data_IF_512139251037
#
_entry.id   IF_512139251037
#
_cell.length_a   1.000
_cell.length_b   1.000
_cell.length_c   1.000
_cell.angle_alpha   90.00
_cell.angle_beta   90.00
_cell.angle_gamma   90.00
#
_symmetry.space_group_name_H-M   'P 1'
#
loop_
_entity.id
_entity.type
_entity.pdbx_description
1 polymer ?
#
# COMPACT_ATOMS: atom_id res chain seq x y z
N UNK A 1 -8.85 3.73 -12.53
CA UNK A 1 -9.91 4.44 -13.66
C UNK A 1 -11.32 5.13 -12.49
N UNK A 2 -11.69 3.65 -11.75
CA UNK A 2 -13.44 4.26 -11.03
C UNK A 2 -12.68 5.87 -10.23
N UNK A 3 -12.11 6.03 -9.97
CA UNK A 3 -11.59 6.48 -8.89
C UNK A 3 -11.57 8.40 -9.48
N UNK A 4 -11.01 7.79 -11.26
CA UNK A 4 -10.46 9.28 -12.05
C UNK A 4 -12.18 9.79 -12.19
N UNK A 5 -12.72 8.81 -12.73
CA UNK A 5 -14.31 8.87 -13.13
C UNK A 5 -14.88 9.71 -11.56
N UNK A 6 -14.89 8.97 -10.56
CA UNK A 6 -15.61 9.56 -9.55
C UNK A 6 -15.01 11.26 -9.26
N UNK A 7 -13.62 10.84 -9.18
CA UNK A 7 -13.02 13.10 -8.96
C UNK A 7 -13.89 13.56 -10.06
N UNK A 8 -13.04 13.62 -11.24
CA UNK A 8 -12.99 14.16 -12.57
C UNK A 8 -14.72 14.17 -12.87
N UNK A 9 -15.48 13.33 -12.12
CA UNK A 9 -17.12 13.82 -12.68
C UNK A 9 -17.46 13.12 -14.09
N UNK A 10 -16.47 12.38 -14.46
CA UNK A 10 -16.30 11.98 -16.37
C UNK A 10 -16.53 10.03 -16.38
N UNK A 11 -17.02 9.96 -17.41
CA UNK A 11 -18.14 8.43 -17.30
C UNK A 11 -16.65 7.98 -17.30
N UNK A 12 -17.03 6.16 -17.02
CA UNK A 12 -15.55 5.55 -16.52
C UNK A 12 -14.66 5.38 -18.12
N UNK A 13 -15.56 5.41 -19.21
CA UNK A 13 -15.48 5.15 -20.53
C UNK A 13 -14.56 6.27 -21.26
N UNK A 14 -14.94 7.50 -20.52
CA UNK A 14 -13.87 8.41 -21.04
C UNK A 14 -12.75 8.56 -20.19
N UNK A 15 -12.65 7.90 -19.17
CA UNK A 15 -11.39 8.31 -18.17
C UNK A 15 -10.35 8.18 -19.57
N UNK A 16 -9.23 9.03 -19.88
CA UNK A 16 -8.18 8.70 -20.41
C UNK A 16 -6.95 8.45 -19.59
N UNK A 17 -5.81 7.68 -19.98
CA UNK A 17 -4.45 8.03 -19.55
C UNK A 17 -3.89 8.89 -18.63
N UNK A 18 -4.29 9.97 -18.69
CA UNK A 18 -4.07 11.39 -17.99
C UNK A 18 -4.71 11.41 -17.01
N UNK A 19 -5.86 11.77 -17.35
CA UNK A 19 -6.92 11.42 -15.99
C UNK A 19 -6.82 9.96 -15.11
N UNK A 20 -6.49 9.47 -15.48
CA UNK A 20 -6.05 7.67 -14.66
C UNK A 20 -4.82 8.38 -13.42
N UNK A 21 -4.09 8.87 -14.77
CA UNK A 21 -2.36 8.96 -13.91
C UNK A 21 -2.72 9.94 -12.79
N UNK A 22 -3.48 11.25 -12.92
CA UNK A 22 -3.95 12.16 -12.08
C UNK A 22 -4.66 11.62 -11.11
N UNK A 23 -5.73 10.44 -11.52
CA UNK A 23 -6.26 9.92 -9.79
C UNK A 23 -5.04 9.27 -9.00
N UNK A 24 -4.29 8.20 -10.07
CA UNK A 24 -3.39 7.81 -9.60
C UNK A 24 -2.72 8.93 -8.27
N UNK A 25 -2.18 9.59 -8.99
CA UNK A 25 -1.43 10.80 -7.77
C UNK A 25 -2.43 11.28 -6.70
N UNK A 26 -3.67 11.56 -6.92
CA UNK A 26 -4.63 11.78 -6.48
C UNK A 26 -4.58 10.89 -4.74
N UNK A 27 -4.87 9.27 -5.19
CA UNK A 27 -4.89 8.26 -4.41
C UNK A 27 -4.06 7.70 -3.59
N UNK A 28 -2.74 7.55 -4.23
CA UNK A 28 -1.42 7.64 -2.88
C UNK A 28 -1.15 8.74 -2.79
N UNK A 29 -1.19 9.97 -3.00
CA UNK A 29 -1.19 11.44 -2.38
C UNK A 29 -1.86 11.54 -1.20
N UNK A 30 -3.11 11.37 -1.26
CA UNK A 30 -4.28 11.45 -0.18
C UNK A 30 -3.98 10.40 1.51
N UNK A 31 -3.56 9.12 0.52
CA UNK A 31 -3.37 8.18 1.42
C UNK A 31 -1.82 8.64 2.04
N UNK A 32 -1.62 9.17 1.87
CA UNK A 32 0.18 9.14 2.30
C UNK A 32 0.16 11.19 3.24
N UNK A 33 -1.38 11.66 3.17
CA UNK A 33 -1.02 13.31 3.73
C UNK A 33 -0.82 13.93 2.88
N UNK A 34 -0.53 14.07 1.65
CA UNK A 34 -0.64 15.26 0.67
C UNK A 34 -1.11 16.23 0.86
N UNK A 35 -0.62 17.45 1.10
CA UNK A 35 -1.66 18.66 1.07
C UNK A 35 -1.71 19.23 -0.27
N UNK A 36 -2.95 20.40 -0.57
CA UNK A 36 -3.33 20.23 -1.65
C UNK A 36 -2.76 21.34 -2.61
N UNK A 37 -1.43 21.61 -1.96
CA UNK A 37 -0.35 22.49 -2.54
C UNK A 37 0.87 21.75 -3.16
N UNK A 38 0.64 20.05 -2.20
CA UNK A 38 1.66 18.85 -3.19
C UNK A 38 1.04 18.72 -4.12
N UNK A 39 -0.68 18.10 -3.97
CA UNK A 39 -1.15 17.53 -5.03
C UNK A 39 -1.36 18.41 -6.27
N UNK A 40 -1.72 19.69 -6.01
CA UNK A 40 -1.47 20.84 -6.98
C UNK A 40 0.44 20.75 -8.40
N UNK A 41 1.33 20.64 -7.02
CA UNK A 41 2.50 20.06 -7.84
C UNK A 41 2.73 18.69 -8.55
N UNK A 42 2.12 17.66 -8.33
CA UNK A 42 2.71 16.42 -8.46
C UNK A 42 1.43 16.24 -9.95
N UNK A 43 0.43 17.18 -9.51
CA UNK A 43 -0.79 16.84 -10.87
C UNK A 43 -0.86 17.87 -11.69
N UNK A 44 -0.17 18.96 -11.89
CA UNK A 44 0.15 20.36 -12.66
C UNK A 44 -1.26 21.40 -12.53
N UNK A 45 -2.25 20.52 -11.91
CA UNK A 45 -3.24 21.66 -11.55
C UNK A 45 -3.17 22.23 -10.59
N UNK A 46 -4.21 23.70 -10.76
CA UNK A 46 -4.01 24.71 -10.03
C UNK A 46 -4.31 24.00 -7.95
N UNK A 47 -4.00 24.70 -7.06
CA UNK A 47 -3.95 24.72 -6.11
C UNK A 47 -5.35 24.56 -5.38
N UNK A 48 -6.62 25.73 -6.16
CA UNK A 48 -7.96 25.67 -5.59
C UNK A 48 -8.36 24.06 -6.53
N UNK A 49 -8.26 23.62 -7.91
CA UNK A 49 -8.62 22.14 -8.20
C UNK A 49 -8.11 21.15 -7.25
N UNK A 50 -6.49 21.24 -6.79
CA UNK A 50 -6.07 20.13 -6.20
C UNK A 50 -7.55 19.93 -4.64
N UNK A 51 -7.82 21.21 -4.20
CA UNK A 51 -8.28 21.50 -2.84
C UNK A 51 -9.79 20.36 -3.09
N UNK A 52 -10.60 20.54 -4.26
CA UNK A 52 -11.66 19.96 -4.61
C UNK A 52 -11.24 18.73 -4.96
N UNK A 53 -10.56 17.95 -5.17
CA UNK A 53 -10.19 17.07 -5.63
C UNK A 53 -10.27 15.82 -4.17
N UNK A 54 -9.12 16.87 -3.27
CA UNK A 54 -9.08 16.11 -2.06
C UNK A 54 -10.47 16.31 -1.27
N UNK A 55 -11.17 17.11 -1.65
CA UNK A 55 -12.73 17.35 -0.66
C UNK A 55 -13.57 16.52 -1.09
N UNK A 56 -14.07 16.06 -2.69
CA UNK A 56 -14.69 15.32 -3.25
C UNK A 56 -14.21 13.65 -2.82
N UNK A 57 -12.90 13.60 -2.90
CA UNK A 57 -12.36 12.29 -2.39
C UNK A 57 -12.92 12.01 -0.97
N UNK A 58 -12.33 13.08 0.21
CA UNK A 58 -12.97 12.89 1.65
C UNK A 58 -14.69 12.48 1.78
N UNK A 59 -15.33 13.34 0.49
CA UNK A 59 -16.70 12.71 0.72
C UNK A 59 -17.40 11.57 0.31
N UNK A 60 -16.62 11.26 -0.85
CA UNK A 60 -16.55 10.04 -1.18
C UNK A 60 -16.30 8.87 0.01
N UNK A 61 -14.91 9.17 0.39
CA UNK A 61 -14.64 7.84 1.15
C UNK A 61 -13.91 8.27 2.63
N UNK A 62 -15.59 8.74 3.06
CA UNK A 62 -15.15 8.99 4.49
C UNK A 62 -14.42 8.53 5.89
N UNK A 63 -14.50 7.17 5.51
CA UNK A 63 -13.59 7.09 6.48
C UNK A 63 -12.29 6.49 6.27
N UNK A 64 -11.94 7.26 5.24
CA UNK A 64 -10.56 7.60 5.20
C UNK A 64 -9.44 8.44 5.99
N UNK A 65 -10.71 9.46 6.10
CA UNK A 65 -10.74 10.58 6.60
C UNK A 65 -10.34 10.56 8.57
N UNK A 66 -11.48 9.89 8.37
CA UNK A 66 -11.49 8.80 9.97
C UNK A 66 -10.75 8.12 10.00
N UNK A 67 -10.10 7.36 9.57
CA UNK A 67 -8.84 6.53 9.82
C UNK A 67 -8.01 7.51 10.11
N UNK A 68 -7.42 8.47 8.90
CA UNK A 68 -6.60 9.12 9.09
C UNK A 68 -6.36 10.43 10.51
N UNK A 69 -7.34 10.77 10.87
CA UNK A 69 -7.69 11.27 12.17
C UNK A 69 -7.76 10.47 13.53
N UNK A 70 -7.49 9.41 13.37
CA UNK A 70 -7.69 8.14 14.66
C UNK A 70 -6.42 7.99 14.59
N UNK A 71 -5.22 7.88 13.46
CA UNK A 71 -3.90 7.30 13.66
C UNK A 71 -3.32 8.68 13.91
N UNK A 72 -3.78 10.19 13.91
CA UNK A 72 -2.75 11.00 14.42
C UNK A 72 -3.45 11.26 15.94
N UNK A 73 -4.42 10.63 16.39
CA UNK A 73 -5.19 10.80 17.69
C UNK A 73 -4.18 9.85 18.54
N UNK A 74 -3.93 8.55 18.10
CA UNK A 74 -3.56 7.24 18.43
C UNK A 74 -2.26 7.46 18.94
N UNK A 75 -1.40 8.33 17.89
CA UNK A 75 0.33 9.09 17.86
C UNK A 75 0.16 10.27 19.41
N UNK A 76 -0.93 10.75 18.95
CA UNK A 76 -0.87 11.96 20.32
C UNK A 76 -1.01 11.54 21.43
N UNK A 77 -2.03 10.62 21.54
CA UNK A 77 -2.38 9.81 22.86
C UNK A 77 -1.01 9.03 23.64
N UNK A 78 -0.64 8.28 22.69
CA UNK A 78 0.22 6.96 23.34
C UNK A 78 2.06 7.17 22.82
N UNK A 79 1.85 8.44 21.75
CA UNK A 79 2.97 8.27 21.58
C UNK A 79 3.51 7.39 20.41
N UNK A 80 3.35 6.65 19.95
CA UNK A 80 3.18 5.54 18.83
C UNK A 80 1.72 4.83 17.86
N UNK A 81 2.34 4.73 16.99
CA UNK A 81 0.92 4.05 15.96
C UNK A 81 2.02 2.64 15.70
N UNK A 82 0.47 1.22 15.74
CA UNK A 82 0.90 0.16 15.69
C UNK A 82 0.59 -0.23 14.12
N UNK A 83 1.07 -1.18 13.23
CA UNK A 83 0.67 -1.97 12.73
C UNK A 83 -0.58 -3.11 13.06
N UNK A 84 -1.42 -3.54 11.93
CA UNK A 84 -2.11 -4.70 12.29
C UNK A 84 -1.53 -6.15 12.60
N UNK A 85 -0.74 -6.04 13.05
CA UNK A 85 0.25 -7.08 13.59
C UNK A 85 1.21 -6.58 14.69
N UNK A 86 0.89 -5.38 15.51
CA UNK A 86 1.25 -4.84 16.89
C UNK A 86 2.46 -4.21 16.59
N UNK A 87 2.99 -4.21 15.85
CA UNK A 87 4.12 -3.64 15.62
C UNK A 87 4.22 -2.30 15.73
N UNK A 88 4.84 -1.65 16.68
CA UNK A 88 4.76 -0.42 17.08
C UNK A 88 6.10 0.46 16.07
N UNK A 89 5.69 1.69 15.82
CA UNK A 89 6.49 2.42 15.94
C UNK A 89 6.86 4.14 16.78
N UNK A 90 7.57 4.72 17.23
CA UNK A 90 7.33 5.70 17.86
C UNK A 90 7.49 7.45 17.17
N UNK A 91 6.65 7.88 17.89
CA UNK A 91 6.56 9.06 16.70
C UNK A 91 6.98 10.25 17.83
N UNK A 92 7.89 10.50 18.35
CA UNK A 92 8.27 11.82 19.16
C UNK A 92 7.81 13.42 19.45
N UNK A 93 7.53 13.74 17.61
CA UNK A 93 7.71 14.98 17.18
C UNK A 93 6.12 14.86 16.77
N UNK A 94 5.02 14.15 17.22
CA UNK A 94 3.60 14.29 17.12
C UNK A 94 2.96 15.99 17.39
N UNK A 95 3.89 15.90 18.41
CA UNK A 95 2.98 17.05 19.68
C UNK A 95 4.25 18.79 19.18
N UNK A 96 5.20 18.16 18.28
CA UNK A 96 5.85 19.43 18.22
C UNK A 96 5.23 20.65 18.04
N UNK A 97 6.13 22.11 18.42
CA UNK A 97 5.67 23.01 18.22
C UNK A 97 6.05 23.72 17.25
N UNK A 98 7.23 23.26 16.57
CA UNK A 98 7.53 23.25 14.86
C UNK A 98 6.70 22.55 13.73
N UNK A 99 5.88 23.12 12.98
CA UNK A 99 4.94 23.02 12.21
C UNK A 99 5.35 21.85 11.60
N UNK A 100 6.64 22.31 10.32
CA UNK A 100 7.29 21.19 9.32
C UNK A 100 7.77 19.89 10.17
N UNK A 101 7.95 19.92 11.92
CA UNK A 101 8.35 18.80 12.35
C UNK A 101 6.97 17.56 12.78
N UNK A 102 6.16 18.33 13.08
CA UNK A 102 4.57 18.20 13.12
C UNK A 102 4.06 17.42 12.02
N UNK A 103 4.05 18.33 11.06
CA UNK A 103 3.65 17.55 9.51
C UNK A 103 3.95 16.30 9.47
N UNK A 104 5.33 16.25 9.13
CA UNK A 104 6.13 14.96 9.05
C UNK A 104 5.48 14.08 9.87
N UNK A 105 5.57 14.06 11.33
CA UNK A 105 5.10 13.46 12.13
C UNK A 105 3.99 12.70 11.89
N UNK A 106 2.59 13.62 11.73
CA UNK A 106 1.01 13.22 11.49
C UNK A 106 1.36 12.51 9.99
N UNK A 107 1.99 12.52 8.89
CA UNK A 107 2.14 12.06 7.64
C UNK A 107 2.55 10.44 8.31
N UNK A 108 3.44 10.36 8.91
CA UNK A 108 4.31 9.44 9.43
C UNK A 108 3.21 8.15 10.04
N UNK A 109 2.69 8.86 11.35
CA UNK A 109 1.26 8.39 11.83
C UNK A 109 0.21 7.47 11.18
N UNK A 110 -0.10 8.20 9.92
CA UNK A 110 -1.17 8.03 9.04
C UNK A 110 -0.09 6.82 7.81
N UNK A 111 0.73 7.06 7.65
CA UNK A 111 1.41 5.67 6.97
C UNK A 111 1.87 4.81 7.25
N UNK A 112 2.22 4.82 8.59
CA UNK A 112 3.38 3.38 9.38
C UNK A 112 2.31 2.34 9.18
N UNK A 113 1.02 2.59 9.68
CA UNK A 113 -0.07 1.13 10.18
C UNK A 113 -0.22 1.07 8.17
N UNK A 114 -0.40 1.32 7.41
CA UNK A 114 -0.40 0.94 6.10
C UNK A 114 0.67 0.22 5.68
N UNK A 115 2.33 1.08 4.98
CA UNK A 115 2.81 0.26 4.86
C UNK A 115 3.66 -0.77 5.84
N UNK A 116 3.46 -0.64 7.20
CA UNK A 116 3.93 -1.54 8.18
C UNK A 116 3.09 -2.77 8.12
N UNK A 117 1.94 -2.77 7.90
CA UNK A 117 1.12 -4.26 7.69
C UNK A 117 0.98 -4.71 6.72
N UNK A 118 1.51 -3.88 5.64
CA UNK A 118 1.91 -4.65 4.14
C UNK A 118 3.50 -5.56 4.46
N UNK A 119 4.35 -5.12 5.28
CA UNK A 119 5.72 -5.72 5.42
C UNK A 119 5.32 -6.43 6.47
N UNK A 120 3.99 -6.47 7.39
CA UNK A 120 4.16 -7.62 8.09
C UNK A 120 3.52 -8.87 7.31
N UNK A 121 2.68 -8.20 7.01
CA UNK A 121 1.79 -9.40 5.72
C UNK A 121 3.16 -10.04 5.06
N UNK A 122 3.91 -9.41 4.32
CA UNK A 122 4.75 -9.81 3.27
C UNK A 122 6.01 -10.98 3.65
N UNK A 123 6.44 -10.46 5.44
CA UNK A 123 7.05 -11.48 5.71
C UNK A 123 6.84 -12.77 6.32
N UNK A 124 5.87 -12.36 7.01
CA UNK A 124 4.79 -14.08 7.11
C UNK A 124 4.88 -14.97 6.21
N UNK A 125 4.34 -14.18 5.00
CA UNK A 125 3.99 -15.02 3.60
C UNK A 125 5.33 -15.84 3.57
N UNK A 126 6.82 -15.12 3.74
CA UNK A 126 8.26 -15.57 2.97
C UNK A 126 8.23 -17.05 4.23
N UNK A 127 7.89 -16.20 5.53
CA UNK A 127 7.94 -17.36 6.28
C UNK A 127 7.01 -18.91 6.18
N UNK A 128 5.95 -18.52 5.55
CA UNK A 128 5.42 -19.24 5.27
C UNK A 128 5.61 -20.32 4.15
N UNK A 129 5.74 -19.84 3.37
CA UNK A 129 6.30 -20.37 2.01
C UNK A 129 7.82 -21.33 1.94
N UNK A 130 8.43 -20.79 2.84
CA UNK A 130 9.92 -21.09 3.43
C UNK A 130 9.53 -22.63 3.89
N UNK A 131 9.00 -22.72 4.65
CA UNK A 131 8.27 -23.88 6.11
C UNK A 131 7.37 -24.30 4.72
N UNK A 132 6.64 -24.24 4.07
CA UNK A 132 6.11 -25.09 3.09
C UNK A 132 7.08 -25.79 1.86
N UNK A 133 7.69 -25.11 1.67
CA UNK A 133 9.59 -25.45 0.36
C UNK A 133 9.78 -26.55 1.08
N UNK A 134 10.44 -26.31 2.70
CA UNK A 134 11.12 -27.65 3.31
C UNK A 134 9.90 -28.37 3.48
N UNK A 135 8.67 -28.79 3.79
CA UNK A 135 7.69 -29.92 4.35
C UNK A 135 7.88 -30.55 3.17
N UNK A 136 7.59 -30.07 1.89
CA UNK A 136 7.10 -30.54 0.48
C UNK A 136 8.52 -31.33 -0.38
N UNK A 137 9.48 -31.09 0.22
CA UNK A 137 10.98 -31.45 0.21
C UNK A 137 11.47 -30.30 -1.53
N UNK A 138 10.92 -29.26 -1.70
CA UNK A 138 11.05 -28.55 -2.80
C UNK A 138 12.49 -28.14 -3.02
N UNK A 139 13.18 -28.24 -4.61
CA UNK A 139 14.32 -27.53 -4.83
C UNK A 139 14.65 -25.72 -4.93
N UNK A 140 13.00 -25.63 -5.52
CA UNK A 140 12.46 -24.06 -5.38
C UNK A 140 13.31 -23.01 -4.33
N UNK A 141 14.01 -22.00 -4.83
CA UNK A 141 13.90 -20.97 -3.51
C UNK A 141 13.70 -19.38 -3.69
N UNK A 142 13.61 -18.88 -2.66
CA UNK A 142 13.07 -17.32 -2.10
C UNK A 142 14.77 -16.93 -2.65
N UNK A 143 14.63 -15.81 -3.73
CA UNK A 143 15.70 -14.94 -4.36
C UNK A 143 16.02 -13.59 -3.16
N UNK A 144 14.94 -13.12 -4.06
CA UNK A 144 14.65 -11.44 -3.66
C UNK A 144 13.32 -11.30 -2.76
N UNK A 145 13.34 -10.17 -2.42
CA UNK A 145 11.94 -9.35 -2.27
C UNK A 145 12.10 -8.48 -2.31
N UNK A 146 10.98 -7.80 -3.11
CA UNK A 146 11.05 -5.97 -3.68
C UNK A 146 9.76 -5.72 -3.21
N UNK A 147 9.90 -5.15 -2.28
CA UNK A 147 8.67 -4.46 -1.59
C UNK A 147 7.19 -5.53 -1.33
N UNK A 148 6.68 -5.36 -2.24
CA UNK A 148 5.50 -6.49 -2.82
C UNK A 148 6.02 -7.79 -3.31
N UNK A 149 6.70 -7.70 -3.96
CA UNK A 149 7.21 -8.63 -4.68
C UNK A 149 8.14 -9.65 -3.83
N UNK A 150 7.59 -11.07 -4.79
CA UNK A 150 9.01 -12.05 -3.90
C UNK A 150 9.33 -13.06 -5.19
N UNK A 151 10.88 -12.97 -5.64
CA UNK A 151 11.09 -13.57 -6.66
C UNK A 151 12.07 -14.80 -6.65
N UNK A 152 11.37 -15.72 -7.32
CA UNK A 152 12.21 -17.57 -6.85
C UNK A 152 12.74 -18.00 -7.96
N UNK A 153 14.03 -18.74 -7.87
CA UNK A 153 14.20 -19.76 -8.69
C UNK A 153 13.68 -21.12 -8.85
N UNK A 154 13.16 -21.34 -9.65
CA UNK A 154 12.09 -22.76 -9.58
C UNK A 154 12.68 -23.98 -10.80
N UNK A 155 12.73 -24.94 -10.55
CA UNK A 155 13.36 -25.92 -11.06
C UNK A 155 12.03 -25.85 -12.44
N UNK A 156 12.47 -26.17 -13.46
CA UNK A 156 10.77 -26.18 -14.71
C UNK A 156 9.63 -27.29 -14.07
N UNK A 157 10.07 -28.37 -13.63
CA UNK A 157 9.54 -29.48 -13.26
C UNK A 157 8.51 -28.90 -11.60
N UNK A 158 8.77 -27.76 -11.17
CA UNK A 158 8.01 -27.77 -9.97
C UNK A 158 7.49 -26.46 -10.26
N UNK A 159 7.16 -25.67 -11.53
CA UNK A 159 6.43 -24.46 -11.58
C UNK A 159 4.96 -24.57 -11.09
N UNK A 160 4.41 -25.94 -11.81
CA UNK A 160 2.82 -26.04 -10.88
C UNK A 160 2.75 -26.11 -10.21
N UNK A 161 3.71 -26.60 -9.20
CA UNK A 161 3.32 -26.80 -7.70
C UNK A 161 3.78 -24.93 -6.88
N UNK A 162 4.79 -24.10 -7.72
CA UNK A 162 4.95 -23.55 -7.01
C UNK A 162 3.91 -22.29 -7.35
N UNK A 163 3.43 -22.30 -8.57
CA UNK A 163 2.42 -21.35 -8.93
C UNK A 163 1.39 -21.69 -7.89
N UNK A 164 0.74 -22.97 -7.31
CA UNK A 164 -0.17 -22.98 -6.26
C UNK A 164 -0.09 -22.51 -4.75
N UNK A 165 1.24 -23.28 -4.75
CA UNK A 165 2.03 -22.78 -2.95
C UNK A 165 2.07 -21.59 -2.72
N UNK A 166 2.87 -20.47 -3.86
CA UNK A 166 2.89 -19.37 -3.64
C UNK A 166 1.73 -18.41 -3.67
N UNK A 167 0.80 -18.16 -4.43
CA UNK A 167 -0.46 -18.36 -4.61
C UNK A 167 -1.51 -18.63 -3.16
N UNK A 168 -1.19 -19.83 -2.50
CA UNK A 168 -2.20 -19.58 -1.40
C UNK A 168 -1.39 -19.59 -0.20
N UNK A 169 -0.28 -19.17 -0.08
CA UNK A 169 0.48 -19.19 0.66
C UNK A 169 -0.10 -17.71 1.27
N UNK A 170 0.44 -16.77 0.20
CA UNK A 170 0.56 -15.05 -0.22
C UNK A 170 -1.16 -14.57 0.07
N UNK A 171 -2.00 -15.19 -0.63
CA UNK A 171 -3.57 -14.53 -0.68
C UNK A 171 -3.89 -15.08 0.81
N UNK A 172 -3.68 -16.23 1.37
CA UNK A 172 -3.90 -16.89 2.69
C UNK A 172 -3.43 -16.52 3.84
N UNK A 173 -2.02 -15.48 3.84
CA UNK A 173 -1.68 -15.09 4.54
C UNK A 173 -1.64 -14.73 5.93
N UNK A 174 -3.38 -14.15 5.63
CA UNK A 174 -4.13 -13.32 7.04
C UNK A 174 -5.44 -12.98 6.51
N UNK A 175 -6.35 -13.12 7.24
CA UNK A 175 -8.29 -13.12 7.24
C UNK A 175 -8.32 -11.03 6.95
N UNK A 176 -8.22 -10.93 5.89
CA UNK A 176 -8.30 -9.16 6.04
C UNK A 176 -10.02 -8.96 5.58
N UNK A 177 -10.39 -7.91 5.65
CA UNK A 177 -12.40 -7.35 5.17
C UNK A 177 -12.21 -7.46 3.49
N UNK A 178 -11.36 -7.68 3.20
CA UNK A 178 -10.88 -7.28 1.85
C UNK A 178 -10.16 -8.36 0.88
N UNK A 179 -9.43 -9.39 0.13
CA UNK A 179 -9.19 -10.55 -0.54
C UNK A 179 -7.70 -10.20 -0.81
N UNK A 180 -6.69 -10.38 -0.34
CA UNK A 180 -5.65 -10.49 -1.11
C UNK A 180 -5.30 -11.09 -2.54
N UNK A 181 -4.74 -10.65 -3.10
CA UNK A 181 -4.70 -11.03 -4.65
C UNK A 181 -3.60 -11.22 -4.96
N UNK A 182 -2.31 -12.26 -5.76
CA UNK A 182 -1.33 -12.61 -6.33
C UNK A 182 -1.61 -12.51 -7.61
N UNK A 183 -0.44 -11.88 -8.19
CA UNK A 183 -0.56 -12.15 -10.05
C UNK A 183 1.40 -13.12 -9.83
N UNK A 184 1.43 -13.69 -10.90
CA UNK A 184 2.31 -14.42 -11.04
C UNK A 184 2.55 -14.74 -12.39
N UNK A 185 3.94 -14.49 -13.03
CA UNK A 185 4.63 -14.67 -13.71
C UNK A 185 6.13 -15.10 -13.64
N UNK A 186 5.98 -15.92 -14.61
CA UNK A 186 6.93 -17.23 -14.89
C UNK A 186 8.00 -17.12 -16.11
N UNK A 187 9.28 -16.95 -16.25
CA UNK A 187 9.98 -16.43 -17.30
C UNK A 187 11.29 -16.83 -17.12
N UNK A 188 12.30 -16.51 -17.93
CA UNK A 188 14.13 -17.35 -18.11
C UNK A 188 14.38 -16.60 -16.91
N UNK A 189 14.04 -15.15 -17.26
CA UNK A 189 14.78 -14.09 -15.93
C UNK A 189 13.96 -13.13 -15.76
N UNK A 190 14.23 -12.07 -14.76
CA UNK A 190 13.51 -11.28 -14.05
C UNK A 190 12.86 -9.82 -15.07
N UNK A 191 13.41 -9.70 -16.49
CA UNK A 191 13.04 -9.48 -17.15
C UNK A 191 11.81 -9.48 -18.54
N UNK A 192 11.74 -11.07 -18.14
CA UNK A 192 10.78 -11.88 -19.09
C UNK A 192 9.29 -12.00 -18.49
N UNK A 193 9.43 -11.55 -17.23
CA UNK A 193 8.24 -11.53 -16.27
C UNK A 193 7.92 -9.92 -15.71
#
# INVERSE_FOLDING_TARGET
TRTASEIFGVPIDRVDYDLRSKAKAVNFGIIYGISDFGLARNTGVSIGEARMFIEAYFARYPKIREFMDRSIQAAREYGFVTTILGRRRSIPDINSRIRARRGFAERTAINTPIQGSAADIIKLAMVRIYRRLKEEGLMSRLILQVHDELIFEIPPEEEAVMRELVRSEMEGVINLKVPLKVEIDVGKSWFDV
#
